data_IF_510808143072
#
_entry.id   IF_510808143072
#
_cell.length_a   1.000
_cell.length_b   1.000
_cell.length_c   1.000
_cell.angle_alpha   90.00
_cell.angle_beta   90.00
_cell.angle_gamma   90.00
#
_symmetry.space_group_name_H-M   'P 1'
#
loop_
_entity.id
_entity.type
_entity.pdbx_description
1 polymer ?
#
# COMPACT_ATOMS: atom_id res chain seq x y z
N UNK A 1 -31.06 8.16 6.80
CA UNK A 1 -29.53 8.81 5.86
C UNK A 1 -30.13 7.97 4.28
N UNK A 2 -29.37 8.88 3.19
CA UNK A 2 -29.42 8.12 2.13
C UNK A 2 -28.02 7.83 1.63
N UNK A 3 -27.98 7.12 0.82
CA UNK A 3 -26.56 6.44 -0.26
C UNK A 3 -26.36 7.75 -1.15
N UNK A 4 -24.68 8.13 -1.23
CA UNK A 4 -24.24 9.03 -2.14
C UNK A 4 -24.26 8.37 -3.18
N UNK A 5 -24.91 8.55 -4.68
CA UNK A 5 -24.04 7.70 -5.73
C UNK A 5 -22.88 8.14 -6.61
N UNK A 6 -22.53 7.12 -7.47
CA UNK A 6 -20.84 6.96 -7.46
C UNK A 6 -20.73 8.67 -8.55
N UNK A 7 -21.44 9.59 -9.43
CA UNK A 7 -21.41 10.57 -10.00
C UNK A 7 -21.19 11.63 -8.82
N UNK A 8 -22.49 11.49 -7.88
CA UNK A 8 -22.13 12.49 -6.35
C UNK A 8 -21.10 12.64 -5.65
N UNK A 9 -19.66 11.41 -5.80
CA UNK A 9 -18.62 11.66 -5.01
C UNK A 9 -17.80 11.91 -5.38
N UNK A 10 -17.89 12.86 -6.44
CA UNK A 10 -17.05 14.23 -6.84
C UNK A 10 -15.46 13.23 -7.32
N UNK A 11 -15.69 12.03 -7.28
CA UNK A 11 -13.96 11.56 -7.80
C UNK A 11 -12.91 12.24 -8.96
N UNK A 12 -11.89 11.97 -8.64
CA UNK A 12 -11.13 13.14 -10.12
C UNK A 12 -11.42 12.04 -10.94
N UNK A 13 -10.85 12.25 -12.49
CA UNK A 13 -10.56 11.69 -13.51
C UNK A 13 -9.33 11.12 -13.72
N UNK A 14 -8.82 10.70 -13.97
CA UNK A 14 -7.13 9.96 -14.28
C UNK A 14 -6.68 10.79 -14.52
N UNK A 15 -6.59 11.99 -15.47
CA UNK A 15 -5.71 13.16 -15.54
C UNK A 15 -5.70 13.96 -14.13
N UNK A 16 -6.74 14.47 -13.62
CA UNK A 16 -6.77 15.36 -12.01
C UNK A 16 -6.02 14.25 -11.44
N UNK A 17 -6.24 12.80 -11.22
CA UNK A 17 -5.62 12.06 -10.21
C UNK A 17 -4.03 12.24 -10.34
N UNK A 18 -3.47 11.90 -11.28
CA UNK A 18 -2.01 11.59 -11.70
C UNK A 18 -1.26 13.47 -11.25
N UNK A 19 -1.89 14.39 -11.39
CA UNK A 19 -1.56 15.81 -10.89
C UNK A 19 -1.77 16.18 -9.55
N UNK A 20 -2.14 15.22 -8.64
CA UNK A 20 -2.74 15.25 -7.05
C UNK A 20 -1.56 14.75 -6.28
N UNK A 21 -1.56 15.45 -5.21
CA UNK A 21 -0.36 15.09 -4.14
C UNK A 21 -0.53 14.09 -3.97
N UNK A 22 0.57 12.76 -4.07
CA UNK A 22 0.71 11.23 -3.54
C UNK A 22 0.79 11.23 -2.10
N UNK A 23 0.23 10.27 -1.42
CA UNK A 23 1.15 9.69 -0.19
C UNK A 23 2.33 9.25 -0.05
N UNK A 24 3.38 9.61 0.44
CA UNK A 24 4.60 9.76 0.18
C UNK A 24 4.68 8.06 0.95
N UNK A 25 4.02 6.97 0.77
CA UNK A 25 4.34 5.61 0.13
C UNK A 25 4.49 4.70 -0.73
N UNK A 26 5.70 4.35 -0.81
CA UNK A 26 5.60 3.02 -2.07
C UNK A 26 5.13 1.82 -1.05
N UNK A 27 4.27 0.98 -1.95
CA UNK A 27 3.99 -0.14 -1.73
C UNK A 27 4.96 -1.30 -2.37
N UNK A 28 5.25 -2.35 -1.72
CA UNK A 28 6.71 -3.25 -2.29
C UNK A 28 5.36 -5.21 -1.83
N UNK A 29 5.69 -5.82 -2.79
CA UNK A 29 5.02 -6.91 -3.29
C UNK A 29 6.04 -7.46 -3.06
N UNK A 30 6.60 -8.68 -1.91
CA UNK A 30 7.53 -9.37 -1.83
C UNK A 30 7.07 -10.98 -2.21
N UNK A 31 6.72 -11.46 -3.67
CA UNK A 31 6.63 -12.97 -3.98
C UNK A 31 4.95 -12.68 -3.74
N UNK A 32 4.14 -11.98 -4.23
CA UNK A 32 2.96 -12.21 -3.87
C UNK A 32 1.83 -12.95 -4.88
N UNK A 33 1.53 -14.47 -4.62
CA UNK A 33 1.27 -15.32 -5.86
C UNK A 33 -0.38 -14.75 -6.04
N UNK A 34 -1.25 -14.43 -5.16
CA UNK A 34 -2.85 -13.89 -6.09
C UNK A 34 -2.64 -12.75 -6.84
N UNK A 35 -2.98 -12.90 -8.07
CA UNK A 35 -3.00 -11.73 -8.77
C UNK A 35 -4.65 -11.09 -8.38
N UNK A 36 -5.23 -11.86 -7.96
CA UNK A 36 -6.57 -10.72 -6.93
C UNK A 36 -6.03 -10.42 -5.90
N UNK A 37 -4.92 -10.38 -4.74
CA UNK A 37 -4.69 -9.87 -3.86
C UNK A 37 -3.71 -8.74 -4.75
N UNK A 38 -3.06 -8.82 -5.59
CA UNK A 38 -2.41 -7.93 -6.34
C UNK A 38 -3.14 -6.69 -6.53
N UNK A 39 -4.06 -7.24 -7.39
CA UNK A 39 -5.31 -6.10 -8.09
C UNK A 39 -5.99 -5.46 -6.86
N UNK A 40 -6.21 -6.28 -5.73
CA UNK A 40 -6.94 -5.68 -4.48
C UNK A 40 -5.88 -4.48 -4.12
N UNK A 41 -4.57 -4.44 -4.17
CA UNK A 41 -3.31 -3.69 -3.54
C UNK A 41 -3.54 -2.68 -4.75
N UNK A 42 -3.66 -2.78 -5.97
CA UNK A 42 -3.86 -1.71 -6.94
C UNK A 42 -5.22 -0.56 -6.47
N UNK A 43 -6.01 -1.17 -6.37
CA UNK A 43 -7.59 -0.71 -5.83
C UNK A 43 -7.40 -0.26 -4.82
N UNK A 44 -6.77 -0.40 -3.69
CA UNK A 44 -6.39 0.44 -2.40
C UNK A 44 -5.56 1.70 -2.24
N UNK A 45 -4.21 0.90 -3.34
CA UNK A 45 -3.12 2.05 -3.39
C UNK A 45 -4.04 3.46 -4.38
N UNK A 46 -5.09 3.33 -5.28
CA UNK A 46 -5.55 4.25 -6.11
C UNK A 46 -6.95 5.12 -4.81
N UNK A 47 -7.62 4.52 -4.07
CA UNK A 47 -7.94 5.15 -3.66
C UNK A 47 -7.46 5.99 -2.00
N UNK A 48 -6.30 5.48 -1.69
CA UNK A 48 -5.61 6.36 -0.63
C UNK A 48 -4.51 7.04 -1.48
N UNK A 49 -4.53 7.64 -2.59
CA UNK A 49 -3.46 8.10 -3.86
C UNK A 49 -1.83 7.51 -3.12
N UNK A 50 -1.42 6.33 -3.00
CA UNK A 50 0.05 5.70 -3.27
C UNK A 50 0.49 6.49 -4.05
N UNK A 51 2.06 7.04 -3.71
CA UNK A 51 2.57 6.79 -4.54
C UNK A 51 3.00 6.02 -5.87
N UNK A 52 3.58 4.79 -5.23
CA UNK A 52 3.55 3.89 -6.36
C UNK A 52 3.71 2.49 -5.89
N UNK A 53 3.32 1.28 -6.79
CA UNK A 53 3.54 0.06 -6.22
C UNK A 53 4.98 -0.98 -7.18
N UNK A 54 5.80 -1.39 -6.61
CA UNK A 54 6.96 -2.54 -7.22
C UNK A 54 6.14 -3.99 -6.67
N UNK A 55 6.41 -4.51 -7.87
CA UNK A 55 6.19 -5.69 -7.79
C UNK A 55 7.18 -7.05 -7.86
N UNK A 56 7.33 -7.29 -7.05
CA UNK A 56 8.73 -7.93 -7.03
C UNK A 56 8.87 -10.16 -7.32
N UNK A 57 9.75 -10.21 -7.81
CA UNK A 57 9.97 -11.61 -7.61
C UNK A 57 8.87 -12.28 -8.54
N UNK A 58 7.91 -13.06 -8.28
CA UNK A 58 6.92 -14.07 -8.62
C UNK A 58 5.53 -13.19 -8.87
N UNK A 59 5.76 -12.18 -8.36
CA UNK A 59 3.96 -11.76 -7.99
C UNK A 59 3.64 -11.23 -9.51
N UNK A 60 2.33 -11.55 -10.00
CA UNK A 60 1.87 -10.92 -11.17
C UNK A 60 1.71 -9.74 -11.88
N UNK A 61 2.14 -9.17 -13.12
CA UNK A 61 1.82 -7.71 -13.13
C UNK A 61 1.10 -8.09 -14.52
N UNK A 62 0.42 -6.29 -14.45
CA UNK A 62 -0.31 -6.19 -15.52
C UNK A 62 0.41 -6.13 -16.95
N UNK A 63 -0.41 -6.48 -18.17
CA UNK A 63 -1.94 -6.67 -17.97
C UNK A 63 -2.00 -8.14 -17.48
N UNK A 64 -3.33 -8.18 -16.84
CA UNK A 64 -3.89 -9.58 -16.14
C UNK A 64 -5.48 -9.88 -16.28
N UNK A 65 -5.92 -10.23 -16.49
CA UNK A 65 -7.49 -10.73 -16.38
C UNK A 65 -7.81 -10.42 -14.77
N UNK A 66 -6.74 -10.92 -14.08
CA UNK A 66 -7.28 -11.58 -12.87
C UNK A 66 -7.03 -10.30 -12.03
N UNK A 67 -6.16 -9.48 -12.09
CA UNK A 67 -5.82 -8.06 -11.62
C UNK A 67 -6.63 -7.47 -11.72
N UNK A 68 -7.39 -7.28 -13.39
CA UNK A 68 -7.77 -5.87 -13.85
C UNK A 68 -9.57 -5.91 -12.94
N UNK A 69 -10.43 -7.59 -12.67
CA UNK A 69 -11.19 -7.62 -12.01
C UNK A 69 -10.96 -7.44 -10.69
N UNK A 70 -10.12 -7.39 -10.07
CA UNK A 70 -10.50 -6.83 -8.78
C UNK A 70 -9.55 -5.32 -8.49
N UNK A 71 -8.78 -5.03 -9.20
CA UNK A 71 -8.51 -3.61 -9.53
C UNK A 71 -9.17 -2.40 -9.96
N UNK A 72 -10.40 -2.62 -10.69
CA UNK A 72 -10.99 -2.45 -11.83
C UNK A 72 -10.72 -0.93 -12.34
N UNK A 73 -9.35 -1.29 -12.96
CA UNK A 73 -8.63 -0.02 -14.02
C UNK A 73 -8.16 0.76 -13.15
N UNK A 74 -7.85 0.42 -11.65
CA UNK A 74 -6.62 0.84 -10.77
C UNK A 74 -5.12 1.16 -10.79
N UNK A 75 -4.84 0.00 -12.06
CA UNK A 75 -3.87 -0.77 -12.84
C UNK A 75 -3.48 0.11 -13.55
N UNK A 76 -4.26 1.25 -14.19
CA UNK A 76 -3.84 2.21 -15.17
C UNK A 76 -3.30 3.75 -14.73
N UNK A 77 -3.69 4.03 -13.42
CA UNK A 77 -4.02 5.14 -12.33
C UNK A 77 -2.37 5.17 -11.79
N UNK A 78 -2.67 3.91 -10.71
CA UNK A 78 -1.53 3.42 -9.72
C UNK A 78 -0.09 3.28 -10.53
N UNK A 79 0.72 4.36 -10.17
CA UNK A 79 2.10 4.09 -10.99
C UNK A 79 2.66 2.97 -10.31
N UNK A 80 3.14 2.05 -11.22
CA UNK A 80 3.64 0.96 -10.62
C UNK A 80 4.97 0.19 -11.52
N UNK A 81 6.22 -0.57 -11.32
CA UNK A 81 6.87 -0.69 -11.69
C UNK A 81 7.14 -2.41 -11.35
N UNK A 82 7.69 -3.69 -12.16
CA UNK A 82 8.66 -4.60 -11.59
C UNK A 82 10.06 -4.56 -11.73
N UNK A 83 10.08 -5.18 -10.56
CA UNK A 83 11.39 -5.87 -9.85
C UNK A 83 11.68 -7.31 -9.57
N UNK A 84 13.01 -8.16 -10.11
CA UNK A 84 13.20 -9.43 -9.94
C UNK A 84 13.01 -9.88 -8.89
N UNK A 85 13.60 -8.97 -7.77
CA UNK A 85 14.61 -9.41 -6.68
C UNK A 85 13.88 -8.30 -5.71
N UNK A 86 13.64 -8.67 -4.52
CA UNK A 86 12.99 -8.19 -3.35
C UNK A 86 13.86 -7.18 -2.56
N UNK A 87 15.16 -7.91 -2.67
CA UNK A 87 16.13 -7.38 -1.70
C UNK A 87 17.02 -6.62 -2.73
N UNK A 88 16.71 -6.32 -4.05
CA UNK A 88 17.60 -5.37 -5.10
C UNK A 88 16.09 -4.06 -5.22
N UNK A 89 15.31 -4.16 -5.00
CA UNK A 89 14.44 -3.10 -4.73
C UNK A 89 14.41 -2.59 -3.81
N UNK A 90 15.14 -3.09 -2.54
CA UNK A 90 14.49 -2.40 -0.94
C UNK A 90 16.00 -1.82 -0.97
N UNK A 91 17.09 -2.32 -1.57
CA UNK A 91 18.26 -1.23 -1.52
C UNK A 91 18.30 -0.31 -2.39
N UNK A 92 17.86 -0.11 -3.50
CA UNK A 92 17.51 0.92 -4.58
C UNK A 92 16.48 1.86 -3.66
N UNK A 93 15.35 1.31 -3.15
CA UNK A 93 14.53 2.25 -2.22
C UNK A 93 15.53 3.00 -0.94
N UNK A 94 16.04 2.61 -0.80
CA UNK A 94 17.03 3.14 0.40
C UNK A 94 17.87 3.82 0.23
N UNK A 95 18.38 3.79 -0.93
CA UNK A 95 19.31 4.78 -1.85
C UNK A 95 19.16 5.98 -1.74
N UNK A 96 17.53 5.42 -2.69
CA UNK A 96 16.59 6.69 -2.98
C UNK A 96 15.72 7.27 -1.93
N UNK A 97 16.79 7.38 -0.73
CA UNK A 97 16.16 8.23 0.31
C UNK A 97 14.88 7.48 1.06
N UNK A 98 14.26 6.49 0.59
CA UNK A 98 13.05 5.68 1.57
C UNK A 98 13.64 5.11 2.55
N UNK A 99 12.53 5.07 3.70
CA UNK A 99 12.44 4.27 4.70
C UNK A 99 11.32 3.06 4.54
N UNK A 100 12.35 1.57 4.62
CA UNK A 100 11.70 1.13 4.40
C UNK A 100 11.38 0.05 5.43
N UNK A 101 10.11 -0.70 5.77
CA UNK A 101 9.73 -1.05 6.44
C UNK A 101 8.43 -2.41 6.55
N UNK A 102 9.01 -3.54 6.92
CA UNK A 102 8.37 -4.71 6.82
C UNK A 102 7.30 -4.47 7.11
N UNK A 103 5.93 -5.17 6.87
CA UNK A 103 4.73 -5.45 7.15
C UNK A 103 4.76 -7.07 7.23
N UNK A 104 5.33 -7.36 8.76
CA UNK A 104 5.97 -8.96 9.08
C UNK A 104 5.75 -8.65 10.71
N UNK A 105 5.48 -10.06 11.15
CA UNK A 105 5.42 -10.44 12.94
C UNK A 105 7.01 -11.07 12.74
N UNK A 106 7.99 -9.96 13.73
CA UNK A 106 9.30 -10.16 14.18
C UNK A 106 9.96 -9.55 15.09
N UNK A 107 11.05 -10.27 15.80
CA UNK A 107 11.58 -9.57 17.10
C UNK A 107 11.20 -8.21 16.90
N UNK A 108 10.87 -7.22 17.61
CA UNK A 108 11.30 -5.72 17.88
C UNK A 108 10.09 -5.00 16.97
N UNK A 109 9.14 -5.96 16.23
CA UNK A 109 8.57 -4.94 15.15
C UNK A 109 7.79 -3.25 16.38
N UNK A 110 7.74 -2.17 15.25
CA UNK A 110 6.78 -1.93 15.73
C UNK A 110 5.23 -1.92 16.03
N UNK A 111 4.42 -2.03 17.08
CA UNK A 111 2.83 -1.97 17.04
C UNK A 111 2.26 -0.75 15.74
N UNK A 112 1.52 -1.35 15.06
CA UNK A 112 0.87 -0.23 14.23
C UNK A 112 -0.06 1.11 14.65
N UNK A 113 -0.62 0.57 15.52
CA UNK A 113 -1.95 1.43 16.22
C UNK A 113 -0.76 2.32 17.14
N UNK A 114 0.20 2.00 17.81
CA UNK A 114 1.23 2.58 18.15
C UNK A 114 2.26 3.89 17.14
N UNK A 115 2.72 3.31 16.18
CA UNK A 115 3.28 3.91 15.01
C UNK A 115 2.90 5.49 14.99
N UNK A 116 3.76 6.08 14.57
CA UNK A 116 3.77 7.39 14.09
C UNK A 116 4.61 7.60 12.87
N UNK A 117 4.24 7.71 11.59
CA UNK A 117 4.81 8.67 10.47
C UNK A 117 5.37 10.02 11.00
N UNK A 118 6.84 9.67 10.79
CA UNK A 118 7.34 10.78 10.77
C UNK A 118 7.02 12.49 9.39
N UNK A 119 6.79 13.82 9.45
CA UNK A 119 6.05 14.19 8.80
C UNK A 119 7.75 14.58 8.02
N UNK A 120 7.31 15.13 6.13
CA UNK A 120 8.38 15.33 5.46
C UNK A 120 9.11 13.63 5.24
N UNK A 121 8.73 12.70 5.96
CA UNK A 121 9.63 11.39 5.36
C UNK A 121 8.65 10.29 4.40
N UNK A 122 9.48 9.60 3.47
CA UNK A 122 8.79 8.65 2.53
C UNK A 122 9.27 7.45 2.99
N UNK A 123 8.43 6.48 2.80
CA UNK A 123 7.72 5.29 3.41
C UNK A 123 7.99 4.29 2.48
N UNK A 124 8.63 3.29 2.32
CA UNK A 124 8.28 1.83 1.67
C UNK A 124 7.46 0.56 2.46
N UNK A 125 6.40 0.24 2.11
CA UNK A 125 5.77 -0.64 3.22
C UNK A 125 5.84 -2.27 2.03
N UNK A 126 6.63 -3.31 2.75
CA UNK A 126 6.87 -4.24 2.15
C UNK A 126 5.80 -5.76 2.64
N UNK A 127 5.15 -5.87 2.06
CA UNK A 127 3.85 -7.11 2.27
C UNK A 127 4.63 -8.18 1.30
N UNK A 128 4.06 -9.84 1.70
CA UNK A 128 5.12 -10.69 1.71
C UNK A 128 4.01 -11.63 1.20
N UNK A 129 4.66 -12.80 0.98
CA UNK A 129 3.62 -13.89 0.34
C UNK A 129 2.82 -14.62 1.28
N UNK A 130 1.28 -15.09 0.38
CA UNK A 130 0.21 -15.55 1.53
C UNK A 130 0.61 -16.46 1.86
N UNK A 131 1.46 -17.22 1.94
CA UNK A 131 2.14 -18.20 2.81
C UNK A 131 3.51 -17.95 3.90
N UNK A 132 4.13 -17.38 2.87
CA UNK A 132 5.90 -17.75 3.87
C UNK A 132 5.70 -16.40 4.19
N UNK A 133 4.85 -15.29 4.30
CA UNK A 133 5.23 -13.75 4.65
C UNK A 133 6.25 -13.00 3.83
N UNK A 134 6.70 -12.36 4.68
CA UNK A 134 7.88 -11.08 3.69
C UNK A 134 9.42 -12.19 4.22
N UNK A 135 10.04 -12.35 2.75
CA UNK A 135 10.88 -13.48 3.11
C UNK A 135 12.31 -13.25 3.76
N UNK A 136 12.73 -13.77 4.49
CA UNK A 136 14.26 -13.29 5.85
C UNK A 136 15.20 -12.54 5.10
N UNK A 137 15.72 -13.05 3.62
CA UNK A 137 16.00 -12.10 3.29
C UNK A 137 16.05 -10.54 2.90
N UNK A 138 14.71 -10.05 2.77
CA UNK A 138 13.92 -8.87 2.62
C UNK A 138 13.58 -8.01 3.86
N UNK A 139 13.21 -9.28 4.62
CA UNK A 139 13.05 -8.65 6.40
C UNK A 139 14.82 -7.91 6.55
N UNK A 140 15.52 -8.80 6.66
CA UNK A 140 17.15 -8.46 7.18
C UNK A 140 17.45 -6.89 5.97
N UNK A 141 16.80 -6.31 5.49
CA UNK A 141 17.31 -5.60 4.79
C UNK A 141 16.65 -4.16 4.98
N UNK A 142 14.82 -4.60 5.56
CA UNK A 142 14.43 -3.31 5.86
C UNK A 142 15.00 -2.83 6.77
N UNK A 143 14.64 -1.22 7.06
CA UNK A 143 15.22 -0.33 8.11
C UNK A 143 14.41 -0.68 9.64
N UNK A 144 13.47 -1.55 9.77
CA UNK A 144 12.33 -2.59 10.62
C UNK A 144 11.36 -2.66 10.10
N UNK A 145 10.81 -3.30 10.95
CA UNK A 145 9.20 -4.04 10.85
C UNK A 145 7.58 -3.22 11.51
N UNK A 146 6.43 -3.29 10.78
CA UNK A 146 5.52 -2.59 11.24
C UNK A 146 4.60 -4.36 11.46
N UNK A 147 3.98 -4.69 12.82
CA UNK A 147 3.24 -5.57 13.13
C UNK A 147 1.62 -5.07 13.26
N UNK A 148 0.62 -5.89 12.88
CA UNK A 148 -0.79 -5.15 12.96
C UNK A 148 -1.23 -6.27 13.93
N UNK A 149 -1.71 -5.28 15.53
CA UNK A 149 -2.23 -5.87 16.54
C UNK A 149 -3.42 -6.97 16.43
N UNK A 150 -3.49 -8.48 16.80
CA UNK A 150 -4.32 -9.23 16.46
C UNK A 150 -4.22 -9.96 17.61
N UNK A 151 -5.76 -10.49 17.89
CA UNK A 151 -6.57 -10.96 19.09
C UNK A 151 -7.26 -11.79 18.53
N UNK A 152 -6.92 -12.79 17.53
CA UNK A 152 -7.73 -13.79 17.00
C UNK A 152 -6.93 -15.11 16.93
N UNK A 153 -7.06 -16.46 17.03
CA UNK A 153 -6.50 -17.83 16.44
C UNK A 153 -5.90 -18.07 15.34
N UNK A 154 -6.08 -17.11 14.37
CA UNK A 154 -5.05 -17.37 12.97
C UNK A 154 -3.97 -16.59 13.53
N UNK A 155 -2.97 -17.06 12.68
CA UNK A 155 -1.36 -16.39 12.37
C UNK A 155 -1.67 -15.19 12.04
N UNK A 156 -2.13 -14.68 11.28
CA UNK A 156 -2.20 -13.84 9.80
C UNK A 156 -3.23 -13.20 9.45
N UNK A 157 -3.13 -12.22 9.22
CA UNK A 157 -4.53 -11.58 8.42
C UNK A 157 -4.17 -11.39 6.79
N UNK A 158 -5.42 -11.71 6.31
CA UNK A 158 -4.72 -11.67 4.43
C UNK A 158 -4.21 -10.37 3.97
N UNK A 159 -3.27 -10.90 3.25
CA UNK A 159 -2.10 -9.76 2.62
C UNK A 159 -2.78 -8.52 2.17
N UNK A 160 -3.69 -8.83 1.51
CA UNK A 160 -4.26 -7.29 0.82
C UNK A 160 -5.59 -6.75 2.07
N UNK A 161 -5.97 -7.30 2.52
CA UNK A 161 -6.78 -6.59 3.51
C UNK A 161 -5.47 -5.78 4.84
N UNK A 162 -4.31 -6.80 4.70
CA UNK A 162 -3.28 -6.12 5.82
C UNK A 162 -2.38 -4.85 5.15
N UNK A 163 -2.65 -4.64 3.24
CA UNK A 163 -2.57 -3.68 2.59
C UNK A 163 -3.19 -2.10 3.29
N UNK A 164 -4.66 -2.85 3.25
CA UNK A 164 -5.43 -1.65 3.26
C UNK A 164 -5.79 -1.30 4.76
N UNK A 165 -5.35 -2.10 5.81
CA UNK A 165 -5.30 -1.50 7.16
C UNK A 165 -4.06 -0.79 7.74
N UNK A 166 -2.80 -1.36 7.21
CA UNK A 166 -1.19 -0.19 7.04
C UNK A 166 -1.84 1.05 6.51
N UNK A 167 -1.74 1.27 5.11
CA UNK A 167 -2.36 1.98 4.17
C UNK A 167 -3.01 2.94 4.81
N UNK A 168 -4.73 2.82 4.94
CA UNK A 168 -5.64 3.66 6.01
C UNK A 168 -4.78 4.55 7.48
N UNK A 169 -4.08 3.52 8.08
CA UNK A 169 -3.44 3.97 9.12
C UNK A 169 -2.22 5.37 8.86
N UNK A 170 -1.20 4.74 7.79
CA UNK A 170 -0.73 5.97 6.78
C UNK A 170 -1.05 7.12 6.64
N UNK A 171 -2.73 6.82 5.57
CA UNK A 171 -3.28 7.91 5.13
C UNK A 171 -3.90 8.73 6.23
N UNK A 172 -4.14 8.32 7.02
CA UNK A 172 -4.99 9.19 7.99
C UNK A 172 -3.77 10.09 9.09
N UNK A 173 -2.89 9.55 9.02
CA UNK A 173 -1.77 10.42 10.01
C UNK A 173 -0.80 11.32 8.83
N UNK A 174 -0.63 10.46 7.79
CA UNK A 174 0.16 11.47 6.95
C UNK A 174 -0.33 12.63 5.83
N UNK A 175 -1.75 11.82 5.23
CA UNK A 175 -2.25 12.82 3.82
C UNK A 175 -3.19 13.66 4.33
N UNK A 176 -3.18 15.14 4.01
CA UNK A 176 -2.97 16.20 4.44
C UNK A 176 -4.84 16.17 4.22
N UNK A 177 -5.79 16.54 5.42
CA UNK A 177 -7.17 16.65 5.28
C UNK A 177 -8.12 17.22 4.51
N UNK A 178 -7.08 18.22 4.09
CA UNK A 178 -7.91 19.40 2.45
C UNK A 178 -7.82 18.68 1.48
N UNK A 179 -7.65 17.72 0.77
CA UNK A 179 -7.80 16.80 -0.27
C UNK A 179 -8.99 16.17 -0.45
N UNK A 180 -9.43 15.41 1.12
CA UNK A 180 -10.38 14.18 1.34
C UNK A 180 -11.58 15.09 0.26
N UNK A 181 -11.98 14.50 -0.66
CA UNK A 181 -13.25 14.86 -1.87
C UNK A 181 -14.68 15.17 -0.93
N UNK A 182 -14.53 15.10 0.54
CA UNK A 182 -15.81 15.25 1.26
C UNK A 182 -15.17 16.77 2.00
N UNK A 183 -13.65 17.00 2.48
CA UNK A 183 -13.64 18.13 3.16
C UNK A 183 -14.34 19.57 2.73
N UNK A 184 -14.44 20.08 1.84
CA UNK A 184 -15.30 21.45 1.35
C UNK A 184 -16.34 21.68 1.45
N UNK A 185 -17.46 20.57 1.53
CA UNK A 185 -18.94 21.11 1.48
C UNK A 185 -19.35 20.74 3.06
N UNK A 186 -18.40 20.83 4.26
CA UNK A 186 -18.54 20.67 5.97
C UNK A 186 -18.76 22.60 6.26
N UNK A 187 -19.79 23.17 5.14
CA UNK A 187 -20.13 24.83 5.61
C UNK A 187 -21.58 24.38 5.37
N UNK A 188 -22.62 23.99 6.74
CA UNK A 188 -23.50 24.52 6.86
C UNK A 188 -23.92 23.66 8.21
#
# INVERSE_FOLDING_TARGET
MRKITNEELGRPTPEEFAGRERLPVTVVLDNVRSAQNVGAFFRTGDAFAVERIVLCGITATPPSREIHKTALGAEQTVAWEYCASTVSCIDALRAAGWTVLAVEQVEGAAMLDTFRPEEGRKYALVFGNEVDGVSQPAVDRCDGALEIPQAGTKHSVNVAVSGGVVLWSFFCQIYPKRYLCRAENSKI
#
